data_IF_226623543337
#
_entry.id   IF_226623543337
#
_cell.length_a   1.000
_cell.length_b   1.000
_cell.length_c   1.000
_cell.angle_alpha   90.00
_cell.angle_beta   90.00
_cell.angle_gamma   90.00
#
_symmetry.space_group_name_H-M   'P 1'
#
loop_
_entity.id
_entity.type
_entity.pdbx_description
1 polymer ?
#
# COMPACT_ATOMS: atom_id res chain seq x y z
N UNK A 1 -47.11 -1.61 -65.40
CA UNK A 1 -47.42 -0.45 -65.42
C UNK A 1 -47.25 0.08 -64.57
N UNK A 2 -46.44 1.41 -64.75
CA UNK A 2 -45.37 2.61 -64.37
C UNK A 2 -44.39 1.23 -63.09
N UNK A 3 -43.11 2.34 -63.61
CA UNK A 3 -42.12 2.93 -63.99
C UNK A 3 -42.08 3.96 -62.49
N UNK A 4 -40.61 4.37 -62.02
CA UNK A 4 -38.90 4.61 -62.75
C UNK A 4 -38.11 4.54 -61.41
N UNK A 5 -37.37 4.34 -60.95
CA UNK A 5 -35.85 4.91 -61.16
C UNK A 5 -35.70 6.39 -61.50
N UNK A 6 -34.73 6.73 -60.25
CA UNK A 6 -33.83 8.00 -60.08
C UNK A 6 -33.16 8.02 -58.83
N UNK A 7 -31.90 7.70 -59.40
CA UNK A 7 -30.70 8.85 -58.78
C UNK A 7 -30.64 10.19 -58.22
N UNK A 8 -29.50 10.03 -57.19
CA UNK A 8 -28.38 11.29 -56.71
C UNK A 8 -28.67 12.07 -55.62
N UNK A 9 -27.48 12.00 -55.06
CA UNK A 9 -26.85 13.08 -54.40
C UNK A 9 -27.05 14.05 -53.80
N UNK A 10 -26.25 14.00 -52.92
CA UNK A 10 -25.58 15.41 -52.42
C UNK A 10 -26.10 15.65 -50.55
N UNK A 11 -25.08 15.42 -49.67
CA UNK A 11 -24.33 16.32 -48.62
C UNK A 11 -24.91 17.55 -48.03
N UNK A 12 -24.22 17.41 -46.21
CA UNK A 12 -23.73 18.35 -44.96
C UNK A 12 -24.60 18.86 -44.26
N UNK A 13 -24.33 19.02 -43.17
CA UNK A 13 -23.30 19.23 -42.25
C UNK A 13 -23.56 19.57 -41.29
N UNK A 14 -22.50 19.37 -39.97
CA UNK A 14 -22.60 20.03 -39.08
C UNK A 14 -23.33 19.64 -37.56
N UNK A 15 -22.06 18.34 -37.08
CA UNK A 15 -21.30 18.71 -35.69
C UNK A 15 -22.46 19.16 -34.47
N UNK A 16 -22.37 18.81 -33.07
CA UNK A 16 -22.22 19.22 -31.74
C UNK A 16 -21.68 18.15 -30.86
N UNK A 17 -20.38 18.28 -30.76
CA UNK A 17 -20.12 17.33 -29.76
C UNK A 17 -20.07 17.51 -28.31
N UNK A 18 -20.28 16.61 -27.34
CA UNK A 18 -19.57 16.57 -25.98
C UNK A 18 -19.80 15.24 -25.23
N UNK A 19 -18.91 14.89 -25.25
CA UNK A 19 -18.72 13.24 -24.81
C UNK A 19 -17.38 12.78 -25.04
N UNK A 20 -16.40 13.21 -24.98
CA UNK A 20 -14.70 13.11 -24.58
C UNK A 20 -15.16 12.87 -22.68
N UNK A 21 -15.35 11.49 -22.44
CA UNK A 21 -14.62 11.28 -21.21
C UNK A 21 -13.51 11.31 -20.95
N UNK A 22 -12.65 12.39 -20.88
CA UNK A 22 -11.22 12.53 -19.83
C UNK A 22 -10.73 11.79 -19.34
N UNK A 23 -10.58 10.84 -20.27
CA UNK A 23 -9.33 9.48 -19.68
C UNK A 23 -7.85 10.31 -19.01
N UNK A 24 -8.28 10.69 -17.85
CA UNK A 24 -7.55 10.80 -17.04
C UNK A 24 -6.25 9.87 -17.02
N UNK A 25 -5.34 9.69 -17.79
CA UNK A 25 -4.81 8.64 -17.94
C UNK A 25 -3.32 9.43 -17.16
N UNK A 26 -3.49 9.97 -16.33
CA UNK A 26 -2.25 10.46 -15.81
C UNK A 26 -1.07 9.41 -15.98
N UNK A 27 -0.47 9.32 -16.99
CA UNK A 27 1.16 9.61 -17.40
C UNK A 27 1.67 9.79 -15.91
N UNK A 28 2.23 8.89 -15.47
CA UNK A 28 3.56 9.08 -13.87
C UNK A 28 4.91 9.50 -14.97
N UNK A 29 5.09 10.45 -15.07
CA UNK A 29 6.50 10.33 -15.45
C UNK A 29 7.44 9.90 -14.87
N UNK A 30 7.94 8.76 -15.32
CA UNK A 30 9.50 8.52 -14.98
C UNK A 30 9.96 8.91 -14.04
N UNK A 31 10.07 9.34 -12.85
CA UNK A 31 10.51 10.41 -11.89
C UNK A 31 12.07 10.65 -11.61
N UNK A 32 12.55 11.03 -12.21
CA UNK A 32 14.02 11.62 -11.77
C UNK A 32 13.97 11.19 -9.98
N UNK A 33 14.65 9.69 -9.76
CA UNK A 33 14.91 10.23 -8.29
C UNK A 33 16.18 9.81 -8.28
N UNK A 34 16.43 10.53 -7.41
CA UNK A 34 18.21 10.70 -6.65
C UNK A 34 18.31 9.33 -6.62
N UNK A 35 19.83 9.22 -7.28
CA UNK A 35 20.86 7.90 -6.75
C UNK A 35 20.67 7.23 -5.70
N UNK A 36 20.65 5.94 -5.28
CA UNK A 36 20.19 5.38 -4.09
C UNK A 36 19.08 6.14 -3.09
N UNK A 37 18.06 6.45 -3.71
CA UNK A 37 16.82 6.94 -3.22
C UNK A 37 16.03 4.86 -3.11
N UNK A 38 15.78 4.67 -1.70
CA UNK A 38 14.93 3.78 -2.07
C UNK A 38 13.37 3.76 -2.24
N UNK A 39 12.42 2.72 -1.87
CA UNK A 39 11.30 3.50 -2.25
C UNK A 39 10.29 3.35 -0.76
N UNK A 40 9.47 4.24 -1.41
CA UNK A 40 8.30 4.91 -0.30
C UNK A 40 6.98 4.22 -0.73
N UNK A 41 6.45 3.35 0.14
CA UNK A 41 5.38 2.54 -0.07
C UNK A 41 4.15 3.56 0.53
N UNK A 42 3.24 3.97 -0.07
CA UNK A 42 1.84 4.86 0.79
C UNK A 42 0.88 3.52 1.11
N UNK A 43 0.84 3.51 2.10
CA UNK A 43 -0.31 2.10 2.66
C UNK A 43 -1.32 2.26 2.20
N UNK A 44 -1.77 3.70 1.67
CA UNK A 44 -3.48 4.03 1.46
C UNK A 44 -3.86 3.52 0.06
N UNK A 45 -2.90 3.44 -0.53
CA UNK A 45 -3.72 2.55 -1.53
C UNK A 45 -3.13 0.66 -2.28
N UNK A 46 -3.17 0.45 -0.36
CA UNK A 46 -3.08 -0.66 -0.34
C UNK A 46 -4.61 -1.33 0.58
N UNK A 47 -4.79 -2.68 0.46
CA UNK A 47 -6.19 -3.28 1.17
C UNK A 47 -6.14 -3.30 2.28
N UNK A 48 -4.93 -3.90 2.47
CA UNK A 48 -4.39 -3.91 3.97
C UNK A 48 -3.18 -3.40 4.35
N UNK A 49 -2.67 -3.28 5.37
CA UNK A 49 -1.32 -2.92 6.25
C UNK A 49 -0.50 -3.61 6.01
N UNK A 50 -0.84 -5.37 6.21
CA UNK A 50 0.54 -6.49 5.75
C UNK A 50 0.46 -6.09 4.27
N UNK A 51 -0.31 -6.34 3.53
CA UNK A 51 -0.31 -5.91 1.85
C UNK A 51 0.86 -5.18 1.29
N UNK A 52 1.05 -3.30 2.23
CA UNK A 52 2.08 -2.82 2.03
C UNK A 52 3.01 -2.79 2.81
N UNK A 53 3.22 -3.76 3.75
CA UNK A 53 4.64 -3.93 4.24
C UNK A 53 5.29 -5.38 3.21
N UNK A 54 4.28 -6.36 3.03
CA UNK A 54 4.34 -7.68 1.93
C UNK A 54 5.36 -6.38 0.70
N UNK A 55 4.87 -5.18 0.13
CA UNK A 55 5.64 -4.65 -1.32
C UNK A 55 6.69 -4.44 -1.00
N UNK A 56 7.35 -4.28 0.54
CA UNK A 56 8.81 -3.88 0.31
C UNK A 56 9.60 -4.63 -0.19
N UNK A 57 10.67 -3.96 -1.12
CA UNK A 57 11.50 -4.76 -1.39
C UNK A 57 12.65 -5.74 -0.91
N UNK A 58 13.26 -6.04 -1.33
CA UNK A 58 14.16 -6.90 -0.46
C UNK A 58 15.49 -5.80 -0.06
N UNK A 59 15.29 -5.32 -0.67
CA UNK A 59 16.58 -3.82 -0.44
C UNK A 59 16.02 -2.97 0.62
N UNK A 60 14.83 -3.08 1.06
CA UNK A 60 14.64 -2.21 2.12
C UNK A 60 13.69 -0.70 1.88
N UNK A 61 13.40 -0.28 2.40
CA UNK A 61 12.42 0.77 2.10
C UNK A 61 11.56 1.83 3.34
N UNK A 62 10.80 2.34 2.97
CA UNK A 62 9.60 3.53 3.70
C UNK A 62 8.61 2.92 3.72
N UNK A 63 7.67 2.57 4.70
CA UNK A 63 6.25 1.82 4.56
C UNK A 63 5.41 3.64 5.48
N UNK A 64 4.17 4.56 4.51
CA UNK A 64 4.13 5.06 5.19
C UNK A 64 2.79 5.08 5.61
N UNK A 65 2.31 4.73 6.63
CA UNK A 65 0.61 4.87 7.23
C UNK A 65 0.27 6.03 7.53
N UNK A 66 -1.16 6.12 6.74
CA UNK A 66 -1.68 7.31 6.58
C UNK A 66 -2.60 7.44 8.07
N UNK A 67 -2.88 8.69 8.43
CA UNK A 67 -3.76 8.80 9.71
C UNK A 67 -4.98 7.92 9.86
N UNK A 68 -5.52 7.44 10.83
CA UNK A 68 -7.03 6.29 10.35
C UNK A 68 -6.81 5.17 12.09
N UNK A 69 -7.56 5.10 12.11
CA UNK A 69 -7.53 3.71 13.31
C UNK A 69 -7.60 2.53 12.53
N UNK A 70 -6.80 1.85 12.19
CA UNK A 70 -6.92 0.24 11.97
C UNK A 70 -6.54 -0.67 12.63
N UNK A 71 -7.64 -1.64 12.34
CA UNK A 71 -8.07 -2.61 12.82
C UNK A 71 -7.32 -3.95 12.36
N UNK A 72 -6.49 -4.78 13.18
CA UNK A 72 -5.77 -6.37 12.66
C UNK A 72 -6.05 -7.53 13.77
N UNK A 73 -6.18 -8.22 12.89
CA UNK A 73 -6.80 -9.67 13.94
C UNK A 73 -5.71 -10.30 13.84
N UNK A 74 -4.77 -9.80 12.71
CA UNK A 74 -3.38 -10.75 12.97
C UNK A 74 -1.90 -9.81 12.90
N UNK A 75 -1.14 -10.23 13.54
CA UNK A 75 -0.20 -10.15 14.08
C UNK A 75 0.37 -9.33 12.35
N UNK A 76 0.93 -8.11 12.87
CA UNK A 76 1.52 -7.09 11.16
C UNK A 76 3.25 -7.83 11.17
N UNK A 77 3.18 -8.65 10.13
CA UNK A 77 5.18 -8.91 10.22
C UNK A 77 6.00 -8.21 8.94
N UNK A 78 6.87 -7.94 9.47
CA UNK A 78 8.01 -7.49 9.12
C UNK A 78 9.49 -8.26 8.74
N UNK A 79 9.69 -8.80 7.77
CA UNK A 79 10.56 -10.25 7.27
C UNK A 79 11.64 -9.31 6.52
N UNK A 80 12.21 -8.07 6.20
CA UNK A 80 12.98 -7.61 5.53
C UNK A 80 13.68 -6.35 6.45
N UNK A 81 14.90 -6.41 5.81
CA UNK A 81 15.81 -5.49 6.72
C UNK A 81 15.85 -3.87 5.86
N UNK A 82 16.27 -2.97 6.78
CA UNK A 82 16.26 -1.28 6.24
C UNK A 82 14.81 -0.92 6.05
N UNK A 83 13.85 -1.20 6.78
CA UNK A 83 12.66 -0.69 6.85
C UNK A 83 12.69 0.35 7.60
N UNK A 84 12.22 1.45 7.35
CA UNK A 84 10.90 2.12 8.05
C UNK A 84 9.46 1.71 7.82
N UNK A 85 8.62 1.61 8.72
CA UNK A 85 7.71 1.85 8.74
C UNK A 85 7.11 3.50 9.87
N UNK A 86 6.60 4.06 9.44
CA UNK A 86 5.99 5.36 9.55
C UNK A 86 5.04 6.12 9.26
N UNK A 87 4.18 6.36 10.58
CA UNK A 87 2.52 6.97 11.04
C UNK A 87 2.91 8.21 10.88
N UNK A 88 1.59 8.90 11.34
CA UNK A 88 0.94 10.43 11.40
C UNK A 88 1.04 11.13 12.56
N UNK A 89 2.20 10.61 13.22
CA UNK A 89 2.04 10.36 14.47
C UNK A 89 0.87 9.69 15.97
N UNK A 90 0.35 10.63 16.41
CA UNK A 90 -0.90 10.29 17.02
C UNK A 90 -1.88 10.31 16.80
N UNK A 91 -2.15 10.44 15.22
CA UNK A 91 -3.33 10.50 14.96
C UNK A 91 -3.19 8.77 13.72
N UNK A 92 -1.85 7.93 13.47
CA UNK A 92 -2.03 6.54 13.04
C UNK A 92 -2.41 6.01 14.43
N UNK A 93 -3.31 4.87 14.31
CA UNK A 93 -3.52 3.92 15.61
C UNK A 93 -3.62 2.64 14.85
N UNK A 94 -2.59 1.87 15.32
CA UNK A 94 -3.21 0.37 14.64
C UNK A 94 -3.63 -0.19 16.46
N UNK A 95 -4.54 -1.10 15.67
CA UNK A 95 -5.50 -1.80 17.30
C UNK A 95 -5.93 -3.21 16.74
N UNK A 96 -4.77 -3.91 17.41
CA UNK A 96 -5.16 -5.44 17.60
C UNK A 96 -6.58 -5.73 18.36
N UNK A 97 -7.21 -6.53 17.39
CA UNK A 97 -9.05 -7.29 18.22
C UNK A 97 -8.28 -8.37 17.97
N UNK A 98 -7.29 -8.82 18.08
CA UNK A 98 -7.16 -10.72 17.87
C UNK A 98 -7.02 -10.85 19.07
N UNK A 99 -7.82 -12.06 19.62
CA UNK A 99 -8.16 -13.07 21.13
C UNK A 99 -7.07 -13.93 21.37
N UNK A 100 -6.54 -14.47 20.63
CA UNK A 100 -5.67 -16.03 20.44
C UNK A 100 -4.55 -14.88 21.41
N UNK A 101 -4.11 -14.29 22.16
CA UNK A 101 -2.83 -14.15 22.83
C UNK A 101 -1.53 -13.56 21.74
N UNK A 102 -1.79 -13.54 20.39
CA UNK A 102 -1.20 -13.49 19.69
C UNK A 102 -0.51 -12.01 19.45
N UNK A 103 0.55 -11.56 19.15
CA UNK A 103 1.35 -10.22 19.47
C UNK A 103 0.86 -9.25 17.92
N UNK A 104 0.78 -7.94 18.23
CA UNK A 104 0.43 -7.15 17.24
C UNK A 104 1.15 -7.15 16.32
N UNK A 105 2.72 -7.02 16.29
CA UNK A 105 3.71 -6.53 15.15
C UNK A 105 4.86 -7.58 15.48
N UNK A 106 5.21 -8.41 14.89
CA UNK A 106 6.21 -9.58 14.55
C UNK A 106 7.54 -8.68 13.68
N UNK A 107 8.78 -8.85 14.03
CA UNK A 107 9.81 -8.67 13.31
C UNK A 107 10.55 -9.89 13.36
N UNK A 108 10.34 -10.59 12.43
CA UNK A 108 11.07 -11.96 12.04
C UNK A 108 11.46 -12.05 10.40
N UNK A 109 12.45 -12.42 10.50
CA UNK A 109 13.49 -13.34 9.06
C UNK A 109 12.41 -14.24 8.62
N UNK A 110 12.55 -14.47 7.39
CA UNK A 110 11.19 -15.76 6.93
C UNK A 110 12.28 -16.80 7.01
N UNK A 111 12.70 -17.15 7.65
CA UNK A 111 13.74 -18.46 7.75
C UNK A 111 13.45 -18.74 9.21
N UNK A 112 12.59 -17.55 10.28
CA UNK A 112 12.44 -18.25 11.58
C UNK A 112 13.74 -18.72 12.27
N UNK A 113 14.84 -18.83 11.69
CA UNK A 113 16.20 -18.83 12.16
C UNK A 113 16.56 -18.15 13.37
N UNK A 114 16.52 -18.77 14.41
CA UNK A 114 16.85 -17.79 15.59
C UNK A 114 18.79 -17.78 15.47
N UNK A 115 19.76 -17.34 14.43
CA UNK A 115 20.77 -16.82 14.52
C UNK A 115 21.21 -15.70 13.68
N UNK A 116 22.60 -15.28 14.03
CA UNK A 116 23.41 -13.79 13.80
C UNK A 116 23.09 -13.46 12.29
N UNK A 117 23.20 -14.44 11.33
CA UNK A 117 22.63 -14.68 9.54
C UNK A 117 21.41 -13.72 9.22
N UNK A 118 20.65 -14.68 10.30
CA UNK A 118 18.66 -14.13 9.96
C UNK A 118 18.52 -12.88 10.35
N UNK A 119 19.17 -11.99 11.76
CA UNK A 119 18.48 -11.31 12.69
C UNK A 119 18.43 -10.09 11.10
N UNK A 120 17.56 -9.41 11.77
CA UNK A 120 16.94 -8.37 10.99
C UNK A 120 17.40 -7.06 11.44
N UNK A 121 17.96 -6.47 10.90
CA UNK A 121 18.88 -5.20 10.51
C UNK A 121 18.68 -4.14 10.46
N UNK A 122 18.42 -2.62 11.50
CA UNK A 122 18.22 -1.45 10.91
C UNK A 122 16.52 -1.47 10.90
N UNK A 123 15.79 -1.88 11.46
CA UNK A 123 14.38 -1.64 11.30
C UNK A 123 13.72 -0.38 12.28
N UNK A 124 13.14 0.61 11.50
CA UNK A 124 12.45 1.23 12.36
C UNK A 124 11.21 1.90 12.72
N UNK A 125 10.86 1.97 13.50
CA UNK A 125 9.08 2.00 13.80
C UNK A 125 8.88 3.49 14.33
N UNK A 126 8.01 4.52 13.49
CA UNK A 126 7.96 5.55 14.23
C UNK A 126 6.67 6.07 14.15
N UNK A 127 6.13 7.38 14.85
CA UNK A 127 5.20 7.72 14.99
C UNK A 127 3.81 7.57 14.27
N UNK A 128 3.35 6.41 15.31
CA UNK A 128 2.36 5.85 15.51
C UNK A 128 2.04 5.29 16.78
N UNK A 129 0.61 5.10 16.98
CA UNK A 129 0.36 4.06 18.25
C UNK A 129 0.25 2.58 17.95
N UNK A 130 0.40 1.83 19.19
CA UNK A 130 -0.18 0.36 18.69
C UNK A 130 -0.31 0.16 20.04
N UNK A 131 -1.98 -0.85 20.01
CA UNK A 131 -2.82 -1.27 21.20
C UNK A 131 -3.02 -2.33 20.85
N UNK A 132 -3.43 -3.31 22.15
CA UNK A 132 -4.10 -4.50 22.09
C UNK A 132 -5.78 -4.40 23.22
N UNK A 133 -6.11 -5.55 23.12
CA UNK A 133 -6.81 -5.55 24.42
C UNK A 133 -6.57 -6.71 25.09
N UNK A 134 -7.24 -6.55 26.64
CA UNK A 134 -7.21 -7.88 27.48
C UNK A 134 -6.65 -9.28 26.96
N UNK A 135 -6.60 -9.36 25.83
CA UNK A 135 -5.99 -11.12 25.13
C UNK A 135 -5.22 -10.90 24.41
N UNK A 136 -4.91 -9.73 24.08
CA UNK A 136 -3.72 -9.45 23.16
C UNK A 136 -2.65 -10.07 23.38
N UNK A 137 -1.45 -10.52 22.88
CA UNK A 137 -0.27 -10.67 23.45
C UNK A 137 0.49 -9.31 23.59
N UNK A 138 1.57 -9.42 23.00
CA UNK A 138 2.87 -8.30 23.19
C UNK A 138 2.67 -7.33 22.03
N UNK A 139 2.62 -6.17 22.21
CA UNK A 139 2.60 -5.12 21.01
C UNK A 139 3.48 -4.85 20.09
N UNK A 140 4.66 -5.58 20.02
CA UNK A 140 5.94 -5.80 19.27
C UNK A 140 6.55 -6.70 19.95
N UNK A 141 6.77 -8.19 19.06
CA UNK A 141 7.62 -9.31 19.23
C UNK A 141 9.26 -9.28 18.23
N UNK A 142 10.31 -8.92 18.86
CA UNK A 142 11.23 -9.08 17.59
C UNK A 142 12.13 -10.39 18.11
N UNK A 143 12.26 -11.76 17.43
CA UNK A 143 12.72 -12.65 17.25
C UNK A 143 13.72 -12.70 15.91
#
# INVERSE_FOLDING_TARGET
MKRTCWFLIVAAAVSIFCGTGCQVHRSVSASTCLSGARHVIDAGYYPTLQSAIDAVPESGGVVRIPPGTFEINEPLKVSTSDVLIEGAGTATHIKSVNIEGKPALILEHPSGADDRKNELWRIRLANFRITGNDKSGSGIEAR
#
